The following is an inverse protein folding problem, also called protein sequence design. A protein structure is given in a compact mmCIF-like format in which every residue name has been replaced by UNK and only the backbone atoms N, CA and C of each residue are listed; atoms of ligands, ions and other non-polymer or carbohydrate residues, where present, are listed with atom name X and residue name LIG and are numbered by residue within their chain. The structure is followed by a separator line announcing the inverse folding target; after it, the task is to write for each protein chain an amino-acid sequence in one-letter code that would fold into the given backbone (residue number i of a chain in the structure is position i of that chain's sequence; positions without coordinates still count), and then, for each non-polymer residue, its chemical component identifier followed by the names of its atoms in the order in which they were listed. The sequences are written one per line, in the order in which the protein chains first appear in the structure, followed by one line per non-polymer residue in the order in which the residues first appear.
data_IF_381531043821
#
_entry.id   IF_381531043821
#
_cell.length_a   1.000
_cell.length_b   1.000
_cell.length_c   1.000
_cell.angle_alpha   90.00
_cell.angle_beta   90.00
_cell.angle_gamma   90.00
#
_symmetry.space_group_name_H-M   'P 1'
#
loop_
_entity.id
_entity.type
_entity.pdbx_description
1 polymer ?
#
# COMPACT_ATOMS: atom_id res chain seq x y z
N UNK A 1 -0.03 10.88 -5.45
CA UNK A 1 -1.06 10.32 -4.43
C UNK A 1 0.16 11.42 -3.17
N UNK A 2 1.50 11.64 -3.48
CA UNK A 2 1.63 13.09 -2.30
C UNK A 2 0.98 14.60 -2.68
N UNK A 3 0.84 14.85 -3.63
CA UNK A 3 -0.12 16.16 -3.99
C UNK A 3 -1.72 16.16 -3.74
N UNK A 4 -2.04 14.75 -3.24
CA UNK A 4 -3.38 14.94 -2.90
C UNK A 4 -3.51 15.01 -1.29
N UNK A 5 -2.34 14.49 -0.92
CA UNK A 5 -1.96 14.39 0.41
C UNK A 5 -1.57 15.55 1.09
N UNK A 6 -1.05 16.63 0.49
CA UNK A 6 -1.01 17.77 0.46
C UNK A 6 -2.02 18.84 0.52
N UNK A 7 -3.30 18.65 -0.12
CA UNK A 7 -4.90 19.57 -0.97
C UNK A 7 -5.28 19.10 1.10
N UNK A 8 -4.96 18.12 1.53
CA UNK A 8 -5.92 17.18 3.01
C UNK A 8 -5.77 18.23 4.02
N UNK A 9 -3.97 18.45 4.17
CA UNK A 9 -3.45 19.26 5.00
C UNK A 9 -3.91 21.00 5.22
N UNK A 10 -4.42 21.17 4.03
CA UNK A 10 -4.92 22.82 3.74
C UNK A 10 -6.31 22.90 3.88
N UNK A 11 -6.94 22.12 4.36
CA UNK A 11 -8.93 21.92 4.55
C UNK A 11 -8.59 21.36 5.61
N UNK A 12 -9.41 22.72 6.96
CA UNK A 12 -9.83 22.60 8.36
C UNK A 12 -10.96 21.91 8.60
N UNK A 13 -11.66 21.25 7.23
CA UNK A 13 -12.69 20.26 7.49
C UNK A 13 -12.00 18.40 7.39
N UNK A 14 -13.03 17.73 8.23
CA UNK A 14 -12.78 16.47 8.56
C UNK A 14 -13.74 15.68 7.24
N UNK A 15 -13.82 16.48 6.63
CA UNK A 15 -14.84 15.93 5.01
C UNK A 15 -13.17 15.88 3.57
N UNK A 16 -13.00 14.85 3.51
CA UNK A 16 -12.30 14.91 1.87
C UNK A 16 -13.56 15.15 0.64
N UNK A 17 -13.18 15.94 0.02
CA UNK A 17 -14.19 16.68 -1.24
C UNK A 17 -14.15 15.18 -2.28
N UNK A 18 -15.32 14.56 -2.50
CA UNK A 18 -15.74 13.73 -2.90
C UNK A 18 -15.15 13.32 -4.63
N UNK A 19 -14.61 14.73 -5.10
CA UNK A 19 -13.89 14.39 -6.19
C UNK A 19 -12.17 14.03 -5.96
N UNK A 20 -11.57 14.74 -4.39
CA UNK A 20 -10.79 14.24 -4.40
C UNK A 20 -10.46 12.36 -3.68
N UNK A 21 -11.78 12.16 -3.15
CA UNK A 21 -11.68 10.67 -2.68
C UNK A 21 -11.91 9.83 -3.88
N UNK A 22 -12.68 10.11 -5.29
CA UNK A 22 -12.92 9.39 -6.08
C UNK A 22 -10.90 9.13 -6.77
N UNK A 23 -10.48 10.70 -7.11
CA UNK A 23 -8.87 10.23 -7.47
C UNK A 23 -7.84 9.76 -6.78
N UNK A 24 -7.87 9.57 -5.50
CA UNK A 24 -7.35 8.78 -4.29
C UNK A 24 -7.84 6.82 -5.07
N UNK A 25 -9.09 6.55 -5.13
CA UNK A 25 -9.66 5.61 -4.86
C UNK A 25 -9.18 5.44 -6.00
N UNK A 26 -9.41 5.69 -7.60
CA UNK A 26 -8.51 5.22 -8.62
C UNK A 26 -7.22 5.44 -8.18
N UNK A 27 -6.22 5.91 -7.97
CA UNK A 27 -4.88 5.39 -7.94
C UNK A 27 -4.38 4.39 -7.11
N UNK A 28 -5.32 4.17 -5.48
CA UNK A 28 -5.24 3.14 -4.62
C UNK A 28 -5.42 1.82 -6.09
N UNK A 29 -6.40 1.81 -6.09
CA UNK A 29 -6.89 0.69 -6.90
C UNK A 29 -5.78 0.54 -8.10
N UNK A 30 -5.63 1.27 -8.51
CA UNK A 30 -3.94 0.98 -9.71
C UNK A 30 -3.05 0.58 -9.03
N UNK A 31 -2.51 0.56 -7.98
CA UNK A 31 -1.70 0.88 -7.21
C UNK A 31 -1.60 -1.10 -6.74
N UNK A 32 -2.68 -1.40 -6.23
CA UNK A 32 -3.38 -3.07 -5.79
C UNK A 32 -3.15 -3.66 -6.64
N UNK A 33 -3.53 -3.13 -8.38
CA UNK A 33 -3.17 -4.22 -8.98
C UNK A 33 -1.67 -4.16 -10.04
N UNK A 34 -1.24 -3.16 -9.64
CA UNK A 34 0.42 -3.48 -10.18
C UNK A 34 1.00 -4.41 -8.60
N UNK A 35 0.69 -4.02 -8.06
CA UNK A 35 1.66 -4.78 -6.65
C UNK A 35 0.98 -6.25 -6.47
N UNK A 36 -0.20 -6.37 -6.71
CA UNK A 36 -0.61 -7.81 -7.26
C UNK A 36 -0.09 -8.54 -8.43
N UNK A 37 0.56 -8.15 -9.60
CA UNK A 37 1.16 -8.15 -10.89
C UNK A 37 2.55 -8.80 -9.84
N UNK A 38 3.19 -7.78 -9.57
CA UNK A 38 4.56 -7.61 -8.94
C UNK A 38 4.47 -9.30 -7.80
N UNK A 39 3.93 -9.42 -6.77
CA UNK A 39 3.52 -10.08 -5.95
C UNK A 39 3.56 -11.72 -6.78
N UNK A 40 2.79 -11.80 -7.95
CA UNK A 40 2.57 -12.38 -8.85
C UNK A 40 3.90 -13.38 -9.46
N UNK A 41 4.46 -12.01 -9.65
CA UNK A 41 5.81 -12.45 -10.80
C UNK A 41 6.55 -12.96 -10.06
N UNK A 42 6.84 -12.31 -8.87
CA UNK A 42 8.18 -12.38 -7.98
C UNK A 42 8.08 -13.86 -7.46
N UNK A 43 6.66 -14.21 -6.79
CA UNK A 43 6.38 -15.87 -6.79
C UNK A 43 7.17 -16.97 -7.93
N UNK A 44 6.43 -16.67 -8.99
CA UNK A 44 6.99 -17.36 -10.28
C UNK A 44 8.62 -17.59 -10.22
N UNK A 45 9.13 -15.91 -10.16
CA UNK A 45 10.33 -16.15 -10.20
C UNK A 45 11.35 -16.93 -9.49
N UNK A 46 10.53 -16.96 -7.60
CA UNK A 46 11.46 -17.96 -6.56
C UNK A 46 10.90 -19.37 -6.72
N UNK A 47 10.08 -19.84 -7.65
CA UNK A 47 10.51 -20.96 -7.92
C UNK A 47 11.15 -21.79 -9.05
N UNK A 48 11.79 -20.70 -9.46
CA UNK A 48 12.45 -20.86 -10.88
C UNK A 48 14.30 -20.80 -9.94
N UNK A 49 14.23 -19.83 -9.52
CA UNK A 49 15.78 -19.72 -9.05
C UNK A 49 16.31 -20.28 -8.19
N UNK A 50 17.66 -20.70 -9.18
CA UNK A 50 18.04 -21.69 -7.99
C UNK A 50 19.87 -21.10 -6.96
N UNK A 51 19.88 -19.53 -7.60
CA UNK A 51 21.05 -18.83 -7.06
C UNK A 51 20.58 -18.29 -6.09
N UNK A 52 20.43 -18.69 -4.27
CA UNK A 52 20.44 -18.34 -3.36
C UNK A 52 20.46 -16.53 -3.00
N UNK A 53 21.06 -16.16 -3.36
CA UNK A 53 21.62 -14.86 -3.74
C UNK A 53 20.85 -13.62 -4.04
N UNK A 54 20.53 -14.18 -4.86
CA UNK A 54 19.61 -13.88 -6.04
C UNK A 54 17.75 -14.18 -5.59
N UNK A 55 17.76 -15.36 -5.09
CA UNK A 55 16.44 -15.57 -3.83
C UNK A 55 16.17 -15.23 -3.06
N UNK A 56 17.19 -14.74 -2.55
CA UNK A 56 17.18 -13.66 -0.97
C UNK A 56 16.53 -12.31 -1.55
N UNK A 57 16.88 -11.36 -2.41
CA UNK A 57 16.89 -10.37 -3.03
C UNK A 57 14.79 -10.57 -3.60
N UNK A 58 15.00 -11.58 -4.26
CA UNK A 58 13.58 -11.84 -4.86
C UNK A 58 12.67 -11.44 -3.52
N UNK A 59 12.92 -12.62 -2.79
CA UNK A 59 12.08 -12.71 -1.56
C UNK A 59 11.84 -11.49 -0.98
N UNK A 60 13.06 -10.65 -0.42
CA UNK A 60 12.96 -9.36 0.39
C UNK A 60 12.25 -8.57 -0.64
N UNK A 61 12.18 -8.52 -2.16
CA UNK A 61 10.50 -7.51 -2.91
C UNK A 61 9.57 -8.57 -2.63
N UNK A 62 9.47 -9.67 -2.54
CA UNK A 62 7.84 -10.26 -2.48
C UNK A 62 7.44 -9.82 -1.55
N UNK A 63 7.96 -9.85 -0.56
CA UNK A 63 7.58 -9.38 1.40
C UNK A 63 7.10 -7.73 1.26
N UNK A 64 7.90 -7.12 0.35
CA UNK A 64 7.94 -5.54 0.34
C UNK A 64 6.25 -5.23 -0.09
N UNK A 65 6.09 -6.00 -1.34
CA UNK A 65 4.71 -6.17 -2.12
C UNK A 65 3.98 -6.67 -1.54
N UNK A 66 3.88 -7.45 -0.89
CA UNK A 66 2.61 -8.75 0.15
C UNK A 66 2.19 -7.18 0.76
N UNK A 67 3.13 -6.62 2.01
CA UNK A 67 2.86 -5.97 2.59
C UNK A 67 1.93 -4.60 1.86
N UNK A 68 2.67 -3.82 1.45
CA UNK A 68 2.52 -2.73 0.62
C UNK A 68 0.97 -3.10 0.01
N UNK A 69 0.76 -4.11 -0.54
CA UNK A 69 -0.81 -4.68 -1.16
C UNK A 69 -1.92 -5.20 0.21
N UNK A 70 -1.19 -5.14 1.11
CA UNK A 70 -2.64 -5.28 2.65
C UNK A 70 -2.75 -3.95 2.87
N UNK A 71 -1.84 -3.12 2.91
CA UNK A 71 -1.96 -2.07 3.52
C UNK A 71 -2.67 -0.78 2.45
N UNK A 72 -2.85 -1.18 1.08
CA UNK A 72 -3.45 -0.21 0.19
C UNK A 72 -4.71 -0.58 0.17
N UNK A 73 -4.84 -1.78 0.52
CA UNK A 73 -6.80 -2.59 0.36
C UNK A 73 -7.47 -2.29 1.66
N UNK A 74 -6.33 -1.84 2.47
CA UNK A 74 -7.14 -1.68 4.10
C UNK A 74 -7.41 0.23 3.80
N UNK A 75 -6.46 1.14 3.45
CA UNK A 75 -6.84 2.10 2.83
C UNK A 75 -7.76 2.57 2.14
N UNK A 76 -8.13 1.29 0.75
CA UNK A 76 -9.12 1.89 0.08
C UNK A 76 -10.41 0.98 0.72
N UNK A 77 -10.56 0.08 1.53
CA UNK A 77 -11.84 -0.30 2.22
C UNK A 77 -12.25 1.21 3.37
N UNK A 78 -11.06 1.46 3.69
CA UNK A 78 -11.40 2.72 4.69
C UNK A 78 -12.32 4.47 3.99
N UNK A 79 -11.74 4.03 2.60
CA UNK A 79 -12.02 5.62 1.41
C UNK A 79 -12.98 5.09 1.45
N UNK A 80 -13.85 3.95 0.71
CA UNK A 80 -14.97 3.18 0.13
C UNK A 80 -16.34 3.19 0.70
N UNK A 81 -15.43 2.48 2.22
CA UNK A 81 -17.01 1.68 2.79
C UNK A 81 -17.15 3.07 4.64
N UNK A 82 -16.14 4.11 4.26
CA UNK A 82 -16.15 5.61 4.85
C UNK A 82 -16.37 5.11 6.65
N UNK A 83 -15.33 3.81 6.64
CA UNK A 83 -15.05 3.19 8.14
C UNK A 83 -14.03 4.65 8.35
N UNK A 84 -13.80 5.48 9.44
CA UNK A 84 -12.98 6.01 10.47
C UNK A 84 -11.90 5.03 10.84
N UNK A 85 -11.22 4.93 9.79
CA UNK A 85 -9.64 4.64 10.68
C UNK A 85 -8.86 5.84 11.52
N UNK A 86 -9.08 5.33 12.73
CA UNK A 86 -8.47 6.05 13.90
C UNK A 86 -6.96 6.54 13.54
N UNK A 87 -6.15 7.35 14.17
CA UNK A 87 -4.65 8.07 13.28
C UNK A 87 -3.85 6.55 13.91
N UNK A 88 -4.43 6.21 15.00
CA UNK A 88 -3.43 4.98 15.92
C UNK A 88 -3.59 3.70 14.69
N UNK A 89 -4.67 3.40 14.57
CA UNK A 89 -4.28 2.08 13.38
C UNK A 89 -3.78 2.39 12.52
N UNK A 90 -3.57 3.19 11.63
CA UNK A 90 -2.69 3.64 10.52
C UNK A 90 -1.36 3.62 10.66
N UNK A 91 -0.74 4.22 11.85
CA UNK A 91 0.47 4.47 12.31
C UNK A 91 0.71 2.83 12.71
N UNK A 92 -0.06 2.05 13.46
CA UNK A 92 0.74 0.96 13.35
C UNK A 92 0.86 0.08 12.62
N UNK A 93 0.11 0.52 11.40
CA UNK A 93 0.30 -0.45 9.91
C UNK A 93 1.43 -0.07 9.60
N UNK A 94 1.59 1.38 9.45
CA UNK A 94 2.97 2.04 8.63
C UNK A 94 4.36 1.89 9.88
N UNK A 95 3.82 1.71 10.85
CA UNK A 95 5.75 1.08 11.66
C UNK A 95 6.21 -0.18 11.04
N UNK A 96 5.00 -1.35 10.82
CA UNK A 96 5.22 -2.33 10.32
C UNK A 96 6.66 -2.27 9.26
N UNK A 97 5.95 -1.37 8.45
CA UNK A 97 6.36 -1.23 7.07
C UNK A 97 7.90 -0.39 6.97
N UNK A 98 7.90 0.26 7.74
CA UNK A 98 8.82 1.17 8.17
C UNK A 98 10.13 0.97 9.60
N UNK A 99 9.75 0.23 10.22
CA UNK A 99 11.00 -0.83 11.07
C UNK A 99 11.17 -1.56 10.37
N UNK A 100 12.49 -2.19 9.52
CA UNK A 100 12.96 -3.28 9.89
C UNK A 100 13.39 -4.23 10.16
N UNK A 101 12.28 -5.33 10.73
CA UNK A 101 12.55 -6.16 11.38
C UNK A 101 13.72 -6.66 11.33
N UNK A 102 15.07 -6.39 11.67
CA UNK A 102 16.24 -7.74 11.84
C UNK A 102 16.77 -8.01 13.04
#
# INVERSE_FOLDING_TARGET
MLSALLAIQSSTQPFIPEKISKEIEQNILKHIKLEQKAIQTYKALLDEIENEQEKLIIQALYHDELRHHALLKKIYNTIVEKETLDEGEVWDFIKDDFIPQY
#
